data_IF_386001424092
#
_entry.id   IF_386001424092
#
_cell.length_a   1.000
_cell.length_b   1.000
_cell.length_c   1.000
_cell.angle_alpha   90.00
_cell.angle_beta   90.00
_cell.angle_gamma   90.00
#
_symmetry.space_group_name_H-M   'P 1'
#
loop_
_entity.id
_entity.type
_entity.pdbx_description
1 polymer ?
#
# COMPACT_ATOMS: atom_id res chain seq x y z
N UNK A 1 17.64 21.52 -21.85
CA UNK A 1 16.29 20.91 -21.13
C UNK A 1 15.14 21.10 -22.05
N UNK A 2 15.12 20.16 -22.45
CA UNK A 2 13.38 19.74 -23.07
C UNK A 2 12.95 18.94 -21.87
N UNK A 3 11.77 19.30 -21.14
CA UNK A 3 10.88 18.85 -20.22
C UNK A 3 9.68 18.52 -20.73
N UNK A 4 9.13 17.23 -20.77
CA UNK A 4 7.60 16.69 -21.31
C UNK A 4 6.38 16.41 -20.15
N UNK A 5 5.67 17.18 -19.43
CA UNK A 5 4.56 16.57 -19.39
C UNK A 5 3.30 16.17 -19.70
N UNK A 6 2.62 14.89 -18.97
CA UNK A 6 1.63 14.40 -19.17
C UNK A 6 0.62 14.67 -18.21
N UNK A 7 -0.62 14.91 -18.69
CA UNK A 7 -2.08 15.10 -17.95
C UNK A 7 -2.97 14.53 -18.54
N UNK A 8 -3.49 13.94 -17.67
CA UNK A 8 -4.54 12.82 -18.08
C UNK A 8 -5.55 13.21 -16.87
N UNK A 9 -6.94 14.05 -17.67
CA UNK A 9 -8.25 14.30 -16.92
C UNK A 9 -9.13 12.86 -17.21
N UNK A 10 -9.50 12.16 -16.72
CA UNK A 10 -10.54 10.91 -16.90
C UNK A 10 -11.68 11.38 -16.36
N UNK A 11 -12.98 10.97 -17.00
CA UNK A 11 -14.50 10.94 -16.78
C UNK A 11 -14.54 9.30 -16.92
N UNK A 12 -14.85 8.65 -15.85
CA UNK A 12 -15.67 7.29 -15.45
C UNK A 12 -16.64 7.24 -15.53
N UNK A 13 -17.40 6.34 -16.54
CA UNK A 13 -18.60 5.69 -16.51
C UNK A 13 -19.09 5.23 -14.94
N UNK A 14 -20.65 5.46 -14.99
CA UNK A 14 -21.24 5.36 -13.76
C UNK A 14 -20.72 3.23 -13.08
N UNK A 15 -20.29 3.66 -12.05
CA UNK A 15 -20.05 2.47 -11.02
C UNK A 15 -21.08 1.09 -10.62
N UNK A 16 -22.42 1.66 -10.82
CA UNK A 16 -23.36 1.59 -10.28
C UNK A 16 -23.74 0.00 -10.76
N UNK A 17 -24.22 -0.95 -10.27
CA UNK A 17 -24.52 -2.14 -10.69
C UNK A 17 -25.67 -2.24 -11.81
N UNK A 18 -25.87 -2.87 -12.55
CA UNK A 18 -26.50 -2.82 -14.09
C UNK A 18 -28.24 -3.54 -13.26
N UNK A 19 -27.67 -4.12 -12.46
CA UNK A 19 -29.27 -4.56 -11.65
C UNK A 19 -30.37 -3.38 -11.44
N UNK A 20 -30.05 -2.22 -10.75
CA UNK A 20 -30.23 -0.64 -10.69
C UNK A 20 -30.46 -0.08 -11.64
N UNK A 21 -30.11 -0.38 -12.62
CA UNK A 21 -30.42 0.72 -13.82
C UNK A 21 -31.65 -0.03 -14.60
N UNK A 22 -32.25 -1.10 -14.40
CA UNK A 22 -32.99 -1.50 -15.36
C UNK A 22 -33.08 -1.79 -16.51
N UNK A 23 -32.02 -1.70 -17.29
CA UNK A 23 -31.42 -1.84 -18.62
C UNK A 23 -32.18 -3.20 -19.48
N UNK A 24 -33.02 -2.97 -20.54
CA UNK A 24 -33.29 -4.23 -21.23
C UNK A 24 -32.15 -4.01 -22.84
N UNK A 25 -32.41 -5.01 -23.10
CA UNK A 25 -32.00 -5.33 -25.07
C UNK A 25 -30.67 -4.65 -25.17
N UNK A 26 -30.99 -4.13 -26.12
CA UNK A 26 -29.15 -3.54 -26.20
C UNK A 26 -28.67 -2.80 -25.05
N UNK A 27 -29.08 -2.13 -24.40
CA UNK A 27 -28.50 -0.89 -23.48
C UNK A 27 -27.80 -1.98 -22.38
N UNK A 28 -28.73 -2.88 -22.12
CA UNK A 28 -27.83 -3.98 -21.29
C UNK A 28 -26.57 -4.34 -21.99
N UNK A 29 -26.56 -4.81 -23.05
CA UNK A 29 -25.17 -5.25 -23.70
C UNK A 29 -24.31 -4.41 -23.42
N UNK A 30 -24.85 -2.96 -23.86
CA UNK A 30 -23.89 -1.40 -23.79
C UNK A 30 -23.28 -1.55 -22.28
N UNK A 31 -23.93 -1.64 -21.39
CA UNK A 31 -23.82 -1.49 -19.95
C UNK A 31 -23.09 -2.61 -19.55
N UNK A 32 -23.05 -3.40 -20.15
CA UNK A 32 -22.24 -5.03 -19.62
C UNK A 32 -20.73 -4.46 -20.07
N UNK A 33 -20.70 -3.86 -21.23
CA UNK A 33 -18.94 -3.17 -21.78
C UNK A 33 -18.43 -2.50 -21.64
N UNK A 34 -19.72 -1.29 -20.94
CA UNK A 34 -19.19 -0.51 -19.95
C UNK A 34 -18.59 -0.92 -18.50
N UNK A 35 -19.49 -1.74 -17.93
CA UNK A 35 -18.75 -2.53 -17.04
C UNK A 35 -17.89 -3.40 -16.55
N UNK A 36 -18.09 -3.97 -18.06
CA UNK A 36 -16.60 -4.77 -18.04
C UNK A 36 -14.90 -3.51 -17.92
N UNK A 37 -15.16 -2.71 -18.43
CA UNK A 37 -13.80 -1.70 -18.31
C UNK A 37 -13.22 -1.44 -16.50
N UNK A 38 -14.16 -1.29 -15.77
CA UNK A 38 -14.55 -0.21 -14.22
C UNK A 38 -14.18 -1.98 -13.77
N UNK A 39 -14.84 -2.95 -13.85
CA UNK A 39 -14.66 -3.98 -13.29
C UNK A 39 -13.03 -4.58 -13.50
N UNK A 40 -12.30 -4.31 -14.60
CA UNK A 40 -10.86 -4.92 -15.02
C UNK A 40 -9.90 -4.01 -14.55
N UNK A 41 -10.58 -2.26 -14.34
CA UNK A 41 -9.62 -1.74 -13.54
C UNK A 41 -9.66 -1.76 -11.89
N UNK A 42 -11.02 -2.42 -11.28
CA UNK A 42 -10.89 -2.78 -10.18
C UNK A 42 -10.05 -4.06 -9.92
N UNK A 43 -9.52 -5.15 -10.69
CA UNK A 43 -9.20 -6.16 -10.47
C UNK A 43 -7.47 -5.74 -11.04
N UNK A 44 -6.61 -4.52 -11.66
CA UNK A 44 -5.57 -4.34 -11.55
C UNK A 44 -4.88 -3.55 -10.54
N UNK A 45 -6.36 -2.52 -9.85
CA UNK A 45 -5.79 -1.90 -8.55
C UNK A 45 -5.62 -3.03 -7.20
N UNK A 46 -6.59 -4.39 -7.57
CA UNK A 46 -6.32 -5.11 -6.44
C UNK A 46 -5.58 -5.89 -6.99
N UNK A 47 -4.79 -6.24 -7.63
CA UNK A 47 -3.47 -6.91 -8.06
C UNK A 47 -1.73 -6.48 -7.76
N UNK A 48 -2.42 -5.10 -7.98
CA UNK A 48 -0.88 -3.94 -7.48
C UNK A 48 -1.34 -3.82 -5.76
N UNK A 49 -2.34 -3.90 -5.11
CA UNK A 49 -2.16 -3.47 -3.51
C UNK A 49 -2.09 -4.99 -2.86
N UNK A 50 -2.67 -6.09 -3.60
CA UNK A 50 -1.66 -7.24 -3.11
C UNK A 50 -0.65 -7.49 -2.76
N UNK A 51 0.04 -7.20 -4.11
CA UNK A 51 1.86 -7.19 -4.63
C UNK A 51 1.85 -8.87 -4.59
N UNK A 52 0.97 -9.74 -4.64
CA UNK A 52 0.74 -11.10 -4.78
C UNK A 52 1.54 -11.65 -6.33
N UNK A 53 0.44 -10.49 -7.40
CA UNK A 53 0.78 -10.96 -8.72
C UNK A 53 1.84 -10.59 -9.08
N UNK A 54 2.96 -11.12 -10.10
CA UNK A 54 3.75 -10.64 -10.88
C UNK A 54 3.47 -10.24 -12.03
N UNK A 55 2.38 -10.58 -12.67
CA UNK A 55 1.69 -9.81 -13.65
C UNK A 55 0.53 -9.31 -13.46
N UNK A 56 0.09 -7.65 -13.72
CA UNK A 56 -0.88 -6.53 -13.72
C UNK A 56 -1.54 -6.85 -15.17
N UNK A 57 -2.73 -7.42 -14.69
CA UNK A 57 -3.63 -7.44 -16.19
C UNK A 57 -3.72 -5.84 -17.12
N UNK A 58 -3.39 -4.99 -17.17
CA UNK A 58 -3.53 -3.97 -17.80
C UNK A 58 -3.84 -4.41 -19.79
N UNK A 59 -3.71 -4.82 -19.76
CA UNK A 59 -4.48 -5.33 -21.87
C UNK A 59 -5.86 -6.13 -21.18
N UNK A 60 -6.02 -6.16 -20.21
CA UNK A 60 -7.55 -6.70 -20.32
C UNK A 60 -8.25 -5.54 -20.89
N UNK A 61 -8.01 -4.22 -20.58
CA UNK A 61 -9.33 -3.32 -20.68
C UNK A 61 -8.41 -2.60 -21.91
N UNK A 62 -8.96 -1.60 -22.52
CA UNK A 62 -8.35 -0.04 -23.56
C UNK A 62 -7.64 0.68 -22.43
N UNK A 63 -9.03 0.87 -21.86
CA UNK A 63 -8.89 1.98 -20.77
C UNK A 63 -7.89 1.76 -20.09
N UNK A 64 -7.41 0.74 -19.18
CA UNK A 64 -6.31 0.13 -18.19
C UNK A 64 -5.08 0.26 -18.63
N UNK A 65 -4.92 -0.09 -20.16
CA UNK A 65 -3.59 0.12 -20.91
C UNK A 65 -2.95 2.02 -21.35
N UNK A 66 -4.19 2.39 -21.17
CA UNK A 66 -3.90 3.97 -21.05
C UNK A 66 -3.59 4.66 -19.82
N UNK A 67 -4.22 4.03 -18.61
CA UNK A 67 -3.98 4.48 -17.37
C UNK A 67 -2.70 3.95 -16.92
N UNK A 68 -2.13 3.10 -17.60
CA UNK A 68 -0.77 2.44 -17.11
C UNK A 68 0.09 2.60 -16.61
N UNK A 69 0.77 3.91 -16.58
CA UNK A 69 1.45 4.86 -16.29
C UNK A 69 0.81 5.42 -14.91
N UNK A 70 -0.36 5.87 -14.57
CA UNK A 70 -1.10 6.61 -13.48
C UNK A 70 -1.54 5.12 -12.65
N UNK A 71 -1.24 4.15 -12.59
CA UNK A 71 -1.49 2.98 -11.89
C UNK A 71 -0.48 2.06 -11.82
N UNK A 72 0.70 2.45 -11.01
CA UNK A 72 1.64 1.68 -10.74
C UNK A 72 3.17 2.05 -11.53
N UNK A 73 2.35 3.22 -12.39
CA UNK A 73 3.49 3.42 -12.99
C UNK A 73 4.36 5.07 -12.78
N UNK A 74 4.78 5.56 -13.72
CA UNK A 74 5.16 6.94 -13.53
C UNK A 74 4.64 8.34 -13.51
N UNK A 75 3.68 8.56 -12.96
CA UNK A 75 2.60 9.56 -12.79
C UNK A 75 2.74 9.69 -10.90
N UNK A 76 1.73 11.25 -11.33
CA UNK A 76 1.05 11.75 -9.76
C UNK A 76 0.02 11.41 -9.96
N UNK A 77 -1.06 10.63 -9.14
CA UNK A 77 -2.09 10.20 -9.65
C UNK A 77 -3.47 10.25 -8.22
N UNK A 78 -4.12 11.29 -8.89
CA UNK A 78 -5.72 11.39 -7.92
C UNK A 78 -6.18 10.78 -8.46
N UNK A 79 -7.35 10.59 -7.26
CA UNK A 79 -8.77 9.90 -7.41
C UNK A 79 -10.15 10.79 -6.66
N UNK A 80 -10.85 10.94 -7.16
CA UNK A 80 -11.82 11.49 -7.10
C UNK A 80 -12.99 10.56 -6.50
N UNK A 81 -13.67 10.36 -5.60
CA UNK A 81 -14.71 9.40 -5.51
C UNK A 81 -15.99 9.74 -5.16
N UNK A 82 -16.70 9.96 -6.20
CA UNK A 82 -18.00 10.85 -5.85
C UNK A 82 -18.84 9.97 -5.32
N UNK A 83 -19.64 10.25 -4.09
CA UNK A 83 -20.71 9.71 -3.43
C UNK A 83 -22.04 10.33 -3.41
N UNK A 84 -23.40 9.31 -3.04
CA UNK A 84 -24.79 10.16 -3.09
C UNK A 84 -24.79 9.64 -1.64
N UNK A 85 -25.80 10.78 -0.70
CA UNK A 85 -25.78 10.96 0.81
C UNK A 85 -27.08 10.32 0.86
N UNK A 86 -28.16 9.90 -0.11
CA UNK A 86 -29.61 9.09 -0.10
C UNK A 86 -29.17 7.67 0.50
N UNK A 87 -30.01 7.34 1.39
CA UNK A 87 -30.27 5.61 1.86
C UNK A 87 -30.57 4.71 0.54
N UNK A 88 -31.36 5.29 -0.62
CA UNK A 88 -31.39 4.05 -1.81
C UNK A 88 -29.64 3.70 -2.81
N UNK A 89 -28.54 4.57 -1.92
CA UNK A 89 -27.55 4.86 -2.79
C UNK A 89 -26.06 4.23 -1.74
N UNK A 90 -26.80 3.81 -0.40
CA UNK A 90 -25.92 3.27 0.64
C UNK A 90 -25.31 2.28 0.11
N UNK A 91 -25.46 0.60 -0.91
CA UNK A 91 -24.55 0.07 -1.17
C UNK A 91 -23.72 0.48 -2.30
N UNK A 92 -23.90 1.25 -3.01
CA UNK A 92 -23.03 1.84 -4.06
C UNK A 92 -21.63 2.72 -3.48
N UNK A 93 -22.95 3.92 -2.47
CA UNK A 93 -21.55 4.85 -1.76
C UNK A 93 -20.47 3.37 -1.25
N UNK A 94 -20.86 2.84 -0.48
CA UNK A 94 -20.16 1.83 0.47
C UNK A 94 -19.26 0.94 -0.89
N UNK A 95 -19.64 0.40 -1.38
CA UNK A 95 -18.98 -0.56 -3.06
C UNK A 95 -18.08 1.07 -3.39
N UNK A 96 -18.25 1.96 -3.69
CA UNK A 96 -17.66 3.12 -4.21
C UNK A 96 -15.99 3.48 -2.81
N UNK A 97 -16.54 3.72 -1.78
CA UNK A 97 -15.40 3.95 -0.59
C UNK A 97 -14.33 2.92 -0.49
N UNK A 98 -15.01 1.39 -0.80
CA UNK A 98 -14.46 0.14 -0.35
C UNK A 98 -13.52 0.38 -1.85
N UNK A 99 -13.65 0.79 -2.33
CA UNK A 99 -12.67 0.88 -3.98
C UNK A 99 -12.04 1.88 -3.76
N UNK A 100 -12.26 3.09 -3.52
CA UNK A 100 -11.02 3.92 -3.38
C UNK A 100 -9.96 3.70 -1.92
N UNK A 101 -10.78 3.20 -0.97
CA UNK A 101 -9.54 2.58 -0.41
C UNK A 101 -8.38 1.36 -0.14
N UNK A 102 -8.75 0.69 -1.51
CA UNK A 102 -8.09 -0.24 -2.08
C UNK A 102 -6.75 0.88 -3.15
N UNK A 103 -7.86 1.68 -4.15
CA UNK A 103 -7.25 2.61 -4.59
C UNK A 103 -5.86 3.45 -3.90
N UNK A 104 -6.41 4.02 -2.70
CA UNK A 104 -5.72 4.72 -2.27
C UNK A 104 -4.02 4.14 -1.47
N UNK A 105 -3.87 2.46 -1.67
CA UNK A 105 -2.87 2.04 -1.39
C UNK A 105 -1.94 1.44 -2.38
N UNK A 106 -2.26 2.27 -3.70
CA UNK A 106 -1.36 2.03 -4.94
C UNK A 106 -0.20 2.46 -4.59
N UNK A 107 1.14 2.25 -5.23
CA UNK A 107 1.93 3.04 -4.96
C UNK A 107 2.59 3.24 -6.28
N UNK A 108 2.79 4.49 -6.92
CA UNK A 108 3.43 5.34 -7.68
C UNK A 108 4.92 5.72 -8.08
N UNK A 109 5.61 5.68 -8.58
CA UNK A 109 7.16 6.20 -9.23
C UNK A 109 7.16 7.12 -9.76
N UNK A 110 6.77 8.36 -9.47
CA UNK A 110 6.40 9.54 -10.30
C UNK A 110 8.33 9.95 -10.34
N UNK A 111 9.10 10.00 -11.61
CA UNK A 111 10.26 10.64 -11.96
C UNK A 111 10.31 11.70 -13.32
N UNK A 112 10.74 12.64 -13.12
CA UNK A 112 10.90 14.29 -13.92
C UNK A 112 11.12 13.31 -15.48
N UNK A 113 10.02 13.52 -16.79
CA UNK A 113 10.22 13.25 -17.77
C UNK A 113 10.96 14.19 -18.78
N UNK A 114 12.74 13.75 -18.57
CA UNK A 114 13.72 14.46 -19.68
C UNK A 114 14.27 13.72 -20.31
N UNK A 115 15.01 14.54 -21.56
CA UNK A 115 15.60 13.79 -22.60
C UNK A 115 16.94 12.76 -21.93
N UNK A 116 17.27 11.63 -22.10
CA UNK A 116 18.43 10.93 -21.18
C UNK A 116 19.55 11.50 -21.47
N UNK A 117 19.43 12.23 -23.01
CA UNK A 117 20.86 12.88 -22.80
C UNK A 117 21.17 13.98 -21.99
N UNK A 118 20.01 14.96 -22.13
CA UNK A 118 19.88 16.24 -20.79
C UNK A 118 20.24 15.53 -19.25
N UNK A 119 19.61 14.70 -19.12
CA UNK A 119 20.00 14.05 -18.03
C UNK A 119 21.20 13.23 -17.68
N UNK A 120 21.41 12.56 -18.40
CA UNK A 120 23.39 12.42 -18.29
C UNK A 120 24.16 13.86 -18.34
N UNK A 121 24.07 14.68 -19.40
CA UNK A 121 24.72 15.85 -19.55
C UNK A 121 25.10 16.28 -17.77
N UNK A 122 23.81 16.62 -17.41
CA UNK A 122 23.30 17.22 -15.85
C UNK A 122 23.88 16.39 -15.20
N UNK A 123 23.80 14.92 -14.95
CA UNK A 123 24.55 14.18 -14.06
C UNK A 123 26.28 14.58 -13.70
N UNK A 124 26.81 14.42 -15.44
CA UNK A 124 28.15 14.63 -15.78
C UNK A 124 29.04 16.17 -14.99
N UNK A 125 27.41 16.88 -15.45
CA UNK A 125 27.49 18.62 -14.46
C UNK A 125 27.87 18.49 -13.12
N UNK A 126 26.99 17.89 -12.50
CA UNK A 126 26.84 17.31 -10.99
C UNK A 126 28.10 16.91 -10.35
N UNK A 127 28.37 15.78 -10.96
CA UNK A 127 29.86 15.47 -10.80
C UNK A 127 31.37 16.39 -10.62
N UNK A 128 31.28 16.90 -12.20
CA UNK A 128 32.37 17.78 -12.04
C UNK A 128 32.46 19.27 -10.82
N UNK A 129 30.88 19.55 -10.62
CA UNK A 129 30.99 20.64 -9.87
C UNK A 129 31.04 19.85 -8.28
N UNK A 130 30.89 18.74 -8.40
CA UNK A 130 31.50 18.13 -6.57
C UNK A 130 32.75 18.25 -6.47
N UNK A 131 33.51 17.35 -7.29
CA UNK A 131 34.92 17.49 -8.08
C UNK A 131 35.84 19.13 -7.69
N UNK A 132 35.11 19.88 -8.58
CA UNK A 132 35.56 21.43 -8.13
C UNK A 132 35.42 21.81 -7.40
N UNK A 133 34.85 21.76 -6.22
CA UNK A 133 34.49 22.45 -4.73
C UNK A 133 33.53 23.41 -5.03
N UNK A 134 32.96 23.91 -5.87
CA UNK A 134 32.35 24.87 -6.68
C UNK A 134 31.01 24.79 -5.99
N UNK A 135 30.11 25.44 -5.39
CA UNK A 135 29.00 25.68 -4.81
C UNK A 135 28.40 25.38 -5.89
N UNK A 136 26.56 24.30 -6.21
CA UNK A 136 26.03 24.59 -7.57
C UNK A 136 26.09 25.79 -7.98
N UNK A 137 25.31 26.64 -8.58
CA UNK A 137 24.77 27.67 -8.87
C UNK A 137 23.24 27.35 -9.22
N UNK A 138 22.43 27.94 -8.30
CA UNK A 138 20.83 28.04 -7.90
C UNK A 138 20.20 27.84 -9.27
N UNK A 139 20.05 27.00 -9.78
CA UNK A 139 19.20 26.91 -11.42
C UNK A 139 18.17 26.37 -10.87
N UNK A 140 17.02 27.20 -10.47
CA UNK A 140 15.90 27.61 -9.09
C UNK A 140 14.78 26.97 -10.26
N UNK A 141 15.23 25.13 -9.79
CA UNK A 141 14.19 23.88 -10.65
C UNK A 141 14.73 23.09 -9.31
N UNK A 142 13.42 23.27 -8.43
CA UNK A 142 13.00 22.24 -7.25
C UNK A 142 12.71 20.55 -7.56
N UNK A 143 13.72 20.28 -6.89
CA UNK A 143 14.55 18.97 -7.57
C UNK A 143 13.85 18.42 -6.31
N UNK A 144 12.28 18.18 -6.14
CA UNK A 144 11.43 17.25 -5.89
C UNK A 144 11.73 16.07 -5.56
N UNK A 145 12.65 15.33 -5.40
CA UNK A 145 12.80 14.29 -4.53
C UNK A 145 11.87 13.84 -3.16
N UNK A 146 10.76 13.95 -3.39
CA UNK A 146 10.26 13.36 -2.41
C UNK A 146 10.16 12.17 -2.13
N UNK A 147 10.66 11.67 -0.96
CA UNK A 147 10.86 10.59 -0.77
C UNK A 147 8.94 10.16 0.01
N UNK A 148 8.12 9.63 -1.03
CA UNK A 148 7.03 9.70 -0.79
C UNK A 148 6.92 7.96 -0.17
N UNK A 149 7.85 7.21 -0.48
CA UNK A 149 8.10 6.14 -0.60
C UNK A 149 7.74 5.23 1.07
N UNK A 150 8.47 6.09 1.39
CA UNK A 150 8.73 5.61 3.58
C UNK A 150 7.51 6.23 4.08
N UNK A 151 7.02 7.32 4.15
CA UNK A 151 5.87 7.64 4.47
C UNK A 151 4.43 6.80 4.70
N UNK A 152 4.40 6.44 3.13
CA UNK A 152 3.13 6.15 3.26
C UNK A 152 3.20 4.23 3.74
N UNK A 153 4.13 3.64 4.07
CA UNK A 153 4.86 2.14 4.67
C UNK A 153 4.40 2.44 6.51
N UNK A 154 4.62 4.09 6.77
CA UNK A 154 4.26 4.21 8.14
C UNK A 154 2.86 4.24 8.24
N UNK A 155 2.42 5.16 7.11
CA UNK A 155 0.77 5.30 8.04
C UNK A 155 -0.05 4.17 7.52
N UNK A 156 0.42 3.28 6.67
CA UNK A 156 -0.35 1.96 6.58
C UNK A 156 -0.07 1.20 7.86
N UNK A 157 1.01 1.49 8.75
CA UNK A 157 1.30 0.08 9.91
C UNK A 157 0.57 0.55 10.98
N UNK A 158 0.88 2.18 10.98
CA UNK A 158 0.33 3.00 11.56
C UNK A 158 -1.35 3.03 12.33
N UNK A 159 -2.50 2.77 11.09
CA UNK A 159 -3.80 2.98 10.56
C UNK A 159 -3.91 1.06 11.04
N UNK A 160 -3.32 0.09 10.69
CA UNK A 160 -3.38 -1.24 11.30
C UNK A 160 -3.62 -1.47 12.32
N UNK A 161 -2.28 -0.62 13.25
CA UNK A 161 -1.83 -0.62 14.53
C UNK A 161 -3.13 0.08 15.55
N UNK A 162 -3.25 1.17 14.74
CA UNK A 162 -4.45 1.79 15.47
C UNK A 162 -5.93 1.19 15.79
N UNK A 163 -6.40 0.37 14.58
CA UNK A 163 -7.61 -0.57 13.92
C UNK A 163 -7.06 -2.01 15.02
N UNK A 164 -6.27 -2.21 15.10
CA UNK A 164 -6.06 -3.19 16.44
C UNK A 164 -6.19 -2.87 17.74
N UNK A 165 -5.72 -1.59 18.04
CA UNK A 165 -5.85 -1.04 19.12
C UNK A 165 -6.91 -1.03 20.15
N UNK A 166 -7.97 -0.09 18.82
CA UNK A 166 -9.40 -0.25 19.10
C UNK A 166 -10.43 -1.43 19.74
N UNK A 167 -10.07 -2.46 18.58
CA UNK A 167 -10.60 -3.67 18.77
C UNK A 167 -10.27 -4.42 20.02
N UNK A 168 -8.93 -4.31 20.22
CA UNK A 168 -8.19 -4.95 21.71
C UNK A 168 -8.91 -4.29 23.07
N UNK A 169 -9.07 -3.02 23.08
CA UNK A 169 -9.96 -1.77 23.84
C UNK A 169 -11.47 -2.42 23.82
N UNK A 170 -12.51 -2.36 23.17
CA UNK A 170 -13.31 -2.71 23.22
C UNK A 170 -13.40 -4.28 23.90
N UNK A 171 -12.91 -4.98 23.29
CA UNK A 171 -12.63 -6.82 23.93
C UNK A 171 -12.26 -6.22 25.28
N UNK A 172 -11.65 -5.50 25.58
CA UNK A 172 -11.32 -5.65 27.17
C UNK A 172 -12.40 -4.86 28.09
N UNK A 173 -13.34 -3.82 27.58
CA UNK A 173 -14.19 -3.32 28.04
C UNK A 173 -15.42 -4.74 27.90
N UNK A 174 -15.51 -5.12 26.89
CA UNK A 174 -17.10 -6.41 27.04
C UNK A 174 -16.27 -7.11 28.21
N UNK A 175 -15.06 -7.91 28.76
CA UNK A 175 -14.42 -8.49 29.29
C UNK A 175 -14.94 -8.16 31.22
N UNK A 176 -14.09 -6.87 31.30
CA UNK A 176 -14.76 -5.84 32.11
C UNK A 176 -15.90 -5.60 32.66
N UNK A 177 -16.75 -5.62 31.70
CA UNK A 177 -18.91 -5.51 31.76
C UNK A 177 -19.05 -6.80 32.43
N UNK A 178 -18.28 -8.06 32.27
CA UNK A 178 -18.77 -9.19 33.02
C UNK A 178 -18.59 -9.22 34.29
N UNK A 179 -17.55 -8.68 34.45
CA UNK A 179 -17.28 -9.19 35.94
C UNK A 179 -17.95 -8.47 37.61
N UNK A 180 -19.24 -7.42 37.14
CA UNK A 180 -19.88 -7.17 37.70
C UNK A 180 -21.38 -7.48 38.32
N UNK A 181 -21.91 -8.55 37.74
CA UNK A 181 -22.91 -9.40 37.89
C UNK A 181 -22.69 -11.27 37.93
N UNK A 182 -22.35 -10.93 39.27
CA UNK A 182 -22.64 -12.68 39.95
C UNK A 182 -23.91 -12.73 40.68
N UNK A 183 -24.87 -13.11 40.51
CA UNK A 183 -26.20 -13.59 41.15
C UNK A 183 -27.12 -13.66 40.62
N UNK A 184 -27.86 -14.62 40.34
CA UNK A 184 -29.58 -14.44 40.39
C UNK A 184 -30.75 -15.23 39.45
N UNK A 185 -30.92 -16.58 39.31
CA UNK A 185 -31.65 -16.78 38.25
C UNK A 185 -32.98 -16.13 37.92
N UNK A 186 -33.87 -15.74 37.17
CA UNK A 186 -35.02 -16.25 36.72
C UNK A 186 -35.43 -15.82 35.13
N UNK A 187 -36.15 -15.98 34.76
CA UNK A 187 -36.61 -15.83 33.14
C UNK A 187 -38.32 -14.82 32.87
N UNK A 188 -37.75 -13.74 31.83
CA UNK A 188 -38.60 -13.43 31.30
C UNK A 188 -38.76 -12.90 30.18
N UNK A 189 -39.13 -12.93 29.20
CA UNK A 189 -38.82 -12.18 27.43
C UNK A 189 -39.67 -10.95 27.60
N UNK A 190 -39.15 -9.74 26.22
CA UNK A 190 -39.26 -9.75 25.01
C UNK A 190 -38.10 -9.22 24.49
N UNK A 191 -37.74 -9.57 22.67
CA UNK A 191 -37.33 -9.06 21.62
C UNK A 191 -36.17 -8.75 21.91
N UNK A 192 -35.50 -8.48 20.91
CA UNK A 192 -33.92 -8.48 20.72
C UNK A 192 -33.33 -9.73 21.01
N UNK A 193 -32.77 -10.83 20.03
CA UNK A 193 -31.98 -11.74 19.72
C UNK A 193 -31.69 -11.34 18.14
N UNK A 194 -30.35 -10.34 17.97
CA UNK A 194 -29.02 -10.27 17.33
C UNK A 194 -29.31 -11.48 16.37
N UNK A 195 -29.56 -10.49 15.01
CA UNK A 195 -28.33 -11.92 13.47
C UNK A 195 -27.17 -11.61 13.87
N UNK A 196 -26.29 -12.07 13.14
CA UNK A 196 -26.07 -13.48 12.50
C UNK A 196 -25.04 -14.68 12.91
N UNK A 197 -25.84 -15.75 12.98
CA UNK A 197 -24.87 -16.65 12.78
C UNK A 197 -24.30 -17.30 11.04
N UNK A 198 -22.83 -17.37 11.43
CA UNK A 198 -22.55 -17.80 10.02
C UNK A 198 -22.05 -16.79 9.17
N UNK A 199 -21.07 -15.90 9.35
CA UNK A 199 -19.67 -15.70 8.39
C UNK A 199 -18.73 -16.72 8.56
N UNK A 200 -18.53 -17.98 8.63
CA UNK A 200 -17.11 -18.76 8.75
C UNK A 200 -16.15 -17.98 8.19
N UNK A 201 -15.86 -17.04 8.14
CA UNK A 201 -14.30 -16.68 7.64
C UNK A 201 -13.19 -17.20 8.45
N UNK A 202 -12.87 -18.53 7.86
CA UNK A 202 -11.81 -19.28 8.20
C UNK A 202 -10.61 -17.88 7.79
N UNK A 203 -10.08 -17.78 9.39
CA UNK A 203 -9.12 -16.73 9.91
C UNK A 203 -7.68 -17.91 9.35
N UNK A 204 -6.63 -17.54 7.83
CA UNK A 204 -5.48 -18.23 8.02
C UNK A 204 -4.65 -18.35 9.44
N UNK A 205 -4.05 -19.36 9.83
CA UNK A 205 -4.17 -19.46 11.09
C UNK A 205 -2.67 -18.26 11.08
N UNK A 206 -2.53 -17.68 12.03
CA UNK A 206 -1.83 -16.35 12.39
C UNK A 206 -0.32 -17.26 12.54
N UNK A 207 0.22 -18.89 12.70
CA UNK A 207 1.07 -19.38 12.93
C UNK A 207 2.75 -18.87 12.26
N UNK A 208 2.09 -18.91 10.78
CA UNK A 208 3.21 -18.81 9.84
C UNK A 208 4.46 -18.04 9.64
N UNK A 209 3.73 -16.74 9.75
CA UNK A 209 4.21 -15.61 9.84
C UNK A 209 5.45 -14.78 11.25
N UNK A 210 4.62 -15.56 12.43
CA UNK A 210 5.38 -14.72 13.60
C UNK A 210 6.87 -15.87 13.63
N UNK A 211 6.05 -17.23 13.25
CA UNK A 211 7.71 -18.49 13.25
C UNK A 211 8.71 -17.72 11.94
N UNK A 212 8.17 -17.39 10.90
CA UNK A 212 9.37 -16.58 10.06
C UNK A 212 10.19 -15.89 10.83
N UNK A 213 9.45 -14.58 11.55
CA UNK A 213 10.02 -13.76 12.74
C UNK A 213 10.99 -14.12 13.34
N UNK A 214 10.70 -15.11 14.06
CA UNK A 214 11.33 -15.63 15.29
C UNK A 214 12.54 -16.33 14.44
N UNK A 215 12.42 -17.21 13.42
CA UNK A 215 13.48 -17.65 12.80
C UNK A 215 14.39 -16.76 12.20
N UNK A 216 14.06 -15.66 11.90
CA UNK A 216 14.97 -14.68 11.45
C UNK A 216 15.65 -13.72 12.62
N UNK A 217 14.88 -13.43 13.62
CA UNK A 217 15.71 -12.57 14.80
C UNK A 217 16.72 -14.31 15.14
N UNK A 218 16.53 -14.84 15.23
CA UNK A 218 17.54 -16.30 15.56
C UNK A 218 18.74 -16.08 14.43
N UNK A 219 18.23 -15.96 13.63
CA UNK A 219 19.70 -16.05 12.51
C UNK A 219 20.19 -14.79 12.75
N UNK A 220 19.64 -13.73 12.87
CA UNK A 220 20.38 -12.58 13.19
C UNK A 220 21.40 -12.71 14.67
N UNK A 221 20.78 -12.83 15.54
CA UNK A 221 21.74 -13.00 17.04
C UNK A 221 22.79 -14.35 16.84
N UNK A 222 22.86 -14.47 15.87
CA UNK A 222 24.23 -15.99 15.54
C UNK A 222 24.86 -15.04 14.72
N UNK A 223 24.53 -14.35 14.09
CA UNK A 223 25.40 -13.21 12.83
C UNK A 223 25.94 -12.45 13.58
N UNK A 224 25.22 -11.88 14.79
CA UNK A 224 25.93 -10.99 15.41
C UNK A 224 27.35 -11.34 16.14
N UNK A 225 27.19 -12.82 17.01
CA UNK A 225 28.02 -13.24 17.58
C UNK A 225 28.87 -13.92 16.98
N UNK A 226 28.97 -14.14 16.09
CA UNK A 226 30.14 -14.53 14.31
C UNK A 226 30.96 -12.99 14.22
N UNK A 227 30.25 -12.07 14.07
CA UNK A 227 30.58 -11.15 13.78
C UNK A 227 31.85 -10.37 14.78
N UNK A 228 31.05 -10.78 16.53
CA UNK A 228 32.01 -10.27 17.38
C UNK A 228 33.15 -11.59 17.95
N UNK A 229 32.88 -12.30 17.36
CA UNK A 229 34.27 -13.32 17.43
C UNK A 229 35.46 -13.87 16.66
N UNK A 230 35.04 -12.87 15.10
CA UNK A 230 35.95 -12.38 14.16
C UNK A 230 36.33 -10.90 14.38
N UNK A 231 35.68 -10.28 14.73
CA UNK A 231 36.27 -8.87 15.48
C UNK A 231 37.29 -9.21 16.27
N UNK A 232 37.21 -10.08 17.26
CA UNK A 232 38.20 -10.15 18.60
C UNK A 232 39.51 -11.14 18.25
N UNK A 233 39.46 -11.93 17.06
CA UNK A 233 40.06 -12.78 16.51
C UNK A 233 41.11 -11.87 15.65
N UNK A 234 40.75 -10.80 14.96
CA UNK A 234 41.29 -10.14 14.35
C UNK A 234 41.78 -9.27 15.23
N UNK A 235 41.25 -8.41 15.95
CA UNK A 235 41.89 -8.13 17.30
C UNK A 235 43.42 -8.50 18.10
N UNK A 236 43.22 -10.09 18.10
CA UNK A 236 43.89 -11.21 18.46
C UNK A 236 45.20 -11.19 17.58
N UNK A 237 45.10 -11.10 16.32
CA UNK A 237 46.06 -11.20 15.37
C UNK A 237 46.85 -10.09 14.89
N UNK A 238 46.17 -9.20 14.57
CA UNK A 238 46.69 -7.40 14.97
C UNK A 238 47.59 -7.27 15.75
N UNK A 239 47.35 -7.54 17.40
CA UNK A 239 48.19 -7.78 18.42
C UNK A 239 49.46 -8.59 18.63
N UNK A 240 49.02 -9.82 17.78
CA UNK A 240 50.48 -10.35 17.41
C UNK A 240 51.16 -10.01 16.44
N UNK A 241 50.80 -9.51 15.31
CA UNK A 241 51.52 -8.55 14.70
C UNK A 241 52.35 -7.32 14.62
N UNK A 242 51.75 -6.86 15.69
CA UNK A 242 52.30 -5.69 16.71
C UNK A 242 53.60 -6.16 17.41
N UNK A 243 53.61 -7.26 18.20
CA UNK A 243 54.71 -7.99 19.09
C UNK A 243 55.63 -8.77 18.07
N UNK A 244 55.29 -9.08 16.86
CA UNK A 244 56.45 -9.79 16.10
C UNK A 244 57.49 -8.57 15.19
N UNK A 245 56.99 -7.48 15.24
CA UNK A 245 57.39 -6.11 14.44
C UNK A 245 58.31 -5.41 15.63
N UNK A 246 58.85 -5.69 16.58
CA UNK A 246 59.25 -5.21 17.27
C UNK A 246 60.90 -5.69 18.02
N UNK A 247 61.37 -6.62 16.94
CA UNK A 247 62.46 -7.14 16.59
C UNK A 247 63.16 -6.84 15.07
#
# INVERSE_FOLDING_TARGET
HVRVGKLHLVDLAGSERQSKTGATGVRLREATKINLSLSTLGNVISALVDGKSSHIPYRNSKLTRLLQDSLGGNSKTLMFANVGPAEYNYDETLSTLRYACRAKNIRNYAKVNEDPKDALMKQYQRKLTKEAGVAPEEDNVSDLEEEEGALNGAALKKCKIEEKRKMLEDERKAAEGCKKHGGGRKRSSPSCRRMPMSLQIQFPRKTTSDRKLKEKEAERLDIEEKYSSLQDEAAGKTRKLKKVNIH
#
